data_IF_902539681578
#
_entry.id   IF_902539681578
#
_cell.length_a   1.000
_cell.length_b   1.000
_cell.length_c   1.000
_cell.angle_alpha   90.00
_cell.angle_beta   90.00
_cell.angle_gamma   90.00
#
_symmetry.space_group_name_H-M   'P 1'
#
loop_
_entity.id
_entity.type
_entity.pdbx_description
1 polymer ?
#
# COMPACT_ATOMS: atom_id res chain seq x y z
N UNK A 1 21.52 -19.12 -11.08
CA UNK A 1 21.87 -19.72 -9.94
C UNK A 1 22.94 -19.31 -9.38
N UNK A 2 23.18 -19.12 -7.94
CA UNK A 2 24.22 -19.11 -7.60
C UNK A 2 25.49 -19.79 -7.79
N UNK A 3 25.41 -20.79 -8.50
CA UNK A 3 26.59 -21.47 -8.37
C UNK A 3 26.97 -22.28 -7.37
N UNK A 4 26.59 -22.26 -6.45
CA UNK A 4 27.18 -22.68 -5.13
C UNK A 4 26.26 -23.61 -4.58
N UNK A 5 26.69 -24.51 -3.62
CA UNK A 5 26.50 -25.18 -2.59
C UNK A 5 25.32 -25.04 -1.52
N UNK A 6 24.32 -25.66 -1.11
CA UNK A 6 23.57 -25.28 -0.30
C UNK A 6 24.11 -24.78 1.18
N UNK A 7 25.18 -25.95 1.75
CA UNK A 7 26.13 -25.86 2.84
C UNK A 7 27.11 -24.72 2.48
N UNK A 8 27.43 -23.97 1.45
CA UNK A 8 27.95 -22.68 1.37
C UNK A 8 27.38 -21.72 1.86
N UNK A 9 25.80 -21.77 1.15
CA UNK A 9 24.83 -20.60 1.22
C UNK A 9 24.98 -20.30 3.19
N UNK A 10 24.67 -21.85 3.68
CA UNK A 10 24.56 -21.63 5.30
C UNK A 10 25.69 -21.13 5.98
N UNK A 11 26.72 -21.75 5.52
CA UNK A 11 28.18 -20.81 6.50
C UNK A 11 28.09 -19.62 5.66
N UNK A 12 27.61 -18.71 4.53
CA UNK A 12 27.82 -17.65 4.04
C UNK A 12 26.45 -16.93 5.22
N UNK A 13 25.37 -17.59 5.49
CA UNK A 13 24.39 -17.45 6.52
C UNK A 13 25.04 -16.75 7.96
N UNK A 14 25.86 -18.19 8.15
CA UNK A 14 26.52 -18.29 9.52
C UNK A 14 27.51 -17.02 9.78
N UNK A 15 28.06 -16.63 8.61
CA UNK A 15 29.12 -15.54 9.07
C UNK A 15 30.29 -16.49 8.94
N UNK A 16 30.34 -17.37 9.37
CA UNK A 16 31.71 -18.46 9.11
C UNK A 16 32.58 -18.61 8.22
N UNK A 17 32.11 -18.07 6.91
CA UNK A 17 33.02 -17.86 5.45
C UNK A 17 32.15 -16.65 4.83
N UNK A 18 32.75 -16.14 4.43
CA UNK A 18 32.58 -14.72 3.36
C UNK A 18 32.39 -15.19 1.53
N UNK A 19 31.33 -14.28 1.22
CA UNK A 19 31.45 -14.89 -0.16
C UNK A 19 32.61 -14.20 -0.90
N UNK A 20 32.83 -14.82 -2.20
CA UNK A 20 33.73 -13.67 -3.12
C UNK A 20 32.89 -13.39 -4.15
N UNK A 21 33.42 -12.12 -4.48
CA UNK A 21 33.17 -10.84 -5.13
C UNK A 21 32.14 -11.34 -6.12
N UNK A 22 32.87 -12.32 -7.51
CA UNK A 22 31.85 -13.14 -8.52
C UNK A 22 30.67 -13.72 -7.71
N UNK A 23 30.93 -14.09 -6.62
CA UNK A 23 29.58 -14.78 -6.18
C UNK A 23 28.57 -14.48 -5.27
N UNK A 24 29.15 -13.29 -4.72
CA UNK A 24 28.33 -12.24 -4.16
C UNK A 24 27.53 -11.50 -5.22
N UNK A 25 28.18 -10.86 -6.30
CA UNK A 25 27.11 -10.17 -7.27
C UNK A 25 25.75 -11.35 -7.71
N UNK A 26 26.47 -12.67 -8.04
CA UNK A 26 25.56 -14.01 -8.61
C UNK A 26 24.62 -13.84 -7.68
N UNK A 27 24.66 -13.99 -6.51
CA UNK A 27 23.91 -13.88 -5.21
C UNK A 27 22.55 -12.64 -5.61
N UNK A 28 23.33 -11.83 -5.29
CA UNK A 28 22.66 -10.02 -5.75
C UNK A 28 22.01 -10.37 -6.39
N UNK A 29 21.99 -10.70 -7.94
CA UNK A 29 21.55 -10.53 -9.17
C UNK A 29 20.31 -12.13 -8.78
N UNK A 30 19.96 -12.81 -7.82
CA UNK A 30 19.15 -13.91 -7.56
C UNK A 30 18.24 -13.21 -6.56
N UNK A 31 18.23 -12.61 -5.47
CA UNK A 31 17.88 -12.33 -4.74
C UNK A 31 17.21 -10.67 -5.07
N UNK A 32 17.34 -10.26 -5.96
CA UNK A 32 17.33 -8.85 -7.00
C UNK A 32 17.94 -7.68 -5.82
N UNK A 33 19.06 -7.42 -5.33
CA UNK A 33 19.45 -6.67 -4.77
C UNK A 33 20.90 -5.63 -4.89
N UNK A 34 21.67 -5.16 -4.66
CA UNK A 34 23.00 -4.64 -5.37
C UNK A 34 23.79 -5.52 -4.52
N UNK A 35 24.97 -5.57 -5.25
CA UNK A 35 25.83 -6.03 -4.25
C UNK A 35 26.22 -5.20 -2.89
N UNK A 36 26.35 -4.17 -2.77
CA UNK A 36 26.11 -2.93 -1.66
C UNK A 36 25.53 -3.57 -1.01
N UNK A 37 24.26 -3.85 -1.06
CA UNK A 37 23.08 -4.22 0.03
C UNK A 37 23.49 -5.07 1.35
N UNK A 38 24.64 -6.23 0.86
CA UNK A 38 25.22 -7.05 1.71
C UNK A 38 26.47 -6.37 2.66
N UNK A 39 26.70 -5.37 2.16
CA UNK A 39 27.84 -4.66 2.85
C UNK A 39 27.16 -3.47 3.82
N UNK A 40 25.90 -3.10 3.74
CA UNK A 40 25.53 -2.08 4.73
C UNK A 40 25.39 -2.98 6.28
N UNK A 41 25.41 -1.83 7.15
CA UNK A 41 25.08 -2.52 8.42
C UNK A 41 23.56 -2.92 8.71
N UNK A 42 22.37 -3.76 9.16
CA UNK A 42 21.32 -4.73 9.10
C UNK A 42 20.31 -3.37 9.32
N UNK A 43 19.91 -3.04 8.76
CA UNK A 43 18.60 -2.15 8.78
C UNK A 43 18.12 -2.38 10.42
N UNK A 44 17.90 -1.42 11.32
CA UNK A 44 17.08 -1.54 12.34
C UNK A 44 15.94 -2.57 11.79
N UNK A 45 15.42 -3.58 12.69
CA UNK A 45 13.64 -4.38 12.56
C UNK A 45 12.64 -3.90 13.16
N UNK A 46 11.99 -3.44 12.36
CA UNK A 46 10.57 -3.53 12.29
C UNK A 46 9.52 -3.91 13.49
N UNK A 47 9.27 -3.18 14.11
CA UNK A 47 7.88 -3.94 15.18
C UNK A 47 7.61 -5.18 14.53
N UNK A 48 7.47 -6.18 15.01
CA UNK A 48 6.63 -7.60 14.89
C UNK A 48 4.98 -7.05 13.95
N UNK A 49 4.92 -7.17 12.58
CA UNK A 49 4.00 -7.03 12.33
C UNK A 49 2.66 -7.81 12.67
N UNK A 50 1.32 -7.22 13.17
CA UNK A 50 0.27 -7.98 13.21
C UNK A 50 -0.23 -8.50 12.01
N UNK A 51 -0.43 -9.57 11.78
CA UNK A 51 -0.83 -10.87 10.81
C UNK A 51 -2.23 -11.17 11.21
N UNK A 52 -3.33 -11.62 10.09
CA UNK A 52 -5.00 -11.71 10.19
C UNK A 52 -4.71 -13.34 10.10
N UNK A 53 -3.95 -13.81 9.72
CA UNK A 53 -3.93 -15.51 9.46
C UNK A 53 -2.90 -16.19 10.43
N UNK A 54 -3.05 -17.14 11.35
CA UNK A 54 -2.06 -18.45 11.54
C UNK A 54 -1.95 -19.93 11.04
N UNK A 55 -2.31 -19.81 9.57
CA UNK A 55 -2.08 -20.93 8.84
C UNK A 55 -0.58 -21.24 8.18
N UNK A 56 -0.18 -22.52 8.98
CA UNK A 56 1.20 -22.78 8.29
C UNK A 56 1.51 -22.93 6.74
N UNK A 57 0.63 -22.75 6.04
CA UNK A 57 0.96 -22.26 4.35
C UNK A 57 0.89 -21.28 3.92
N UNK A 58 0.66 -19.76 5.34
CA UNK A 58 1.25 -18.36 4.80
C UNK A 58 2.45 -18.04 5.63
N UNK A 59 3.46 -18.98 6.04
CA UNK A 59 4.67 -18.55 6.55
C UNK A 59 5.70 -17.83 5.78
N UNK A 60 5.61 -18.20 4.76
CA UNK A 60 6.57 -18.12 3.63
C UNK A 60 5.88 -16.97 2.98
N UNK A 61 4.78 -16.91 2.92
CA UNK A 61 3.93 -15.42 2.16
C UNK A 61 4.06 -14.18 3.10
N UNK A 62 4.12 -14.09 4.75
CA UNK A 62 4.37 -13.52 5.92
C UNK A 62 5.51 -13.15 5.86
N UNK A 63 6.61 -14.00 5.73
CA UNK A 63 8.36 -13.69 5.88
C UNK A 63 8.76 -12.87 4.25
N UNK A 64 7.85 -12.97 3.45
CA UNK A 64 7.69 -11.99 2.28
C UNK A 64 7.03 -11.05 2.10
N UNK A 65 6.41 -10.49 2.47
CA UNK A 65 5.77 -9.28 3.24
C UNK A 65 6.46 -8.62 4.09
N UNK A 66 7.05 -9.12 5.59
CA UNK A 66 8.01 -8.41 6.31
C UNK A 66 9.15 -7.54 5.82
N UNK A 67 9.66 -8.62 5.18
CA UNK A 67 10.80 -8.22 4.03
C UNK A 67 10.72 -7.20 3.41
N UNK A 68 8.94 -6.72 2.56
CA UNK A 68 8.96 -5.89 1.46
C UNK A 68 8.56 -4.60 2.26
N UNK A 69 7.98 -5.09 3.29
CA UNK A 69 8.00 -4.12 4.66
C UNK A 69 9.22 -2.94 4.87
N UNK A 70 10.51 -4.15 5.38
CA UNK A 70 11.77 -4.02 5.59
C UNK A 70 12.40 -2.99 4.53
N UNK A 71 12.00 -3.18 3.04
CA UNK A 71 12.51 -2.88 2.35
C UNK A 71 11.58 -1.32 1.94
N UNK A 72 10.30 -1.34 2.47
CA UNK A 72 9.79 0.08 2.83
C UNK A 72 10.55 0.98 2.96
N UNK A 73 10.98 0.65 4.58
CA UNK A 73 11.60 1.34 5.30
C UNK A 73 12.70 1.53 4.81
N UNK A 74 13.52 0.78 4.24
CA UNK A 74 14.96 0.91 3.41
C UNK A 74 14.35 2.16 2.43
N UNK A 75 13.87 2.06 1.72
CA UNK A 75 13.56 3.36 0.90
C UNK A 75 13.28 4.57 1.08
N UNK A 76 12.83 4.23 2.58
CA UNK A 76 12.07 5.62 3.13
C UNK A 76 13.41 6.25 3.76
N UNK A 77 14.19 5.15 4.50
CA UNK A 77 15.27 5.76 5.29
C UNK A 77 16.04 6.89 4.48
N UNK A 78 16.66 5.90 3.20
CA UNK A 78 17.37 6.22 2.12
C UNK A 78 16.90 8.29 1.70
N UNK A 79 15.53 8.00 1.34
CA UNK A 79 14.85 9.01 0.86
C UNK A 79 15.04 10.08 1.54
N UNK A 80 15.16 9.92 3.43
CA UNK A 80 14.77 11.10 4.67
C UNK A 80 15.96 11.54 5.01
N UNK A 81 17.49 10.86 4.40
CA UNK A 81 18.76 11.93 4.27
C UNK A 81 18.99 13.00 3.23
N UNK A 82 17.51 13.43 2.44
CA UNK A 82 17.47 14.46 1.63
C UNK A 82 15.85 15.23 1.96
N UNK A 83 15.02 14.40 2.56
CA UNK A 83 14.05 15.69 2.16
C UNK A 83 12.78 15.08 4.25
N UNK A 84 12.60 16.18 4.91
CA UNK A 84 11.35 16.42 5.58
C UNK A 84 10.26 15.34 5.57
N UNK A 85 9.69 14.77 6.24
CA UNK A 85 8.19 13.97 5.96
C UNK A 85 7.88 14.28 7.19
N UNK A 86 6.36 14.86 6.86
CA UNK A 86 5.61 15.12 7.60
C UNK A 86 5.42 14.38 9.17
N UNK A 87 5.31 14.97 10.54
CA UNK A 87 5.47 14.73 11.64
C UNK A 87 3.97 13.67 11.95
N UNK A 88 5.09 12.74 12.31
CA UNK A 88 3.71 11.35 12.89
C UNK A 88 2.88 12.19 14.04
N UNK A 89 1.54 12.12 13.15
CA UNK A 89 -0.31 12.82 14.19
C UNK A 89 -0.61 11.69 14.54
N UNK A 90 -0.05 10.88 14.63
CA UNK A 90 -1.53 9.37 15.20
C UNK A 90 -2.00 9.12 17.01
N UNK A 91 -2.98 9.23 17.10
CA UNK A 91 -3.54 9.22 18.68
C UNK A 91 -2.54 8.31 19.19
N UNK A 92 -2.86 8.72 20.52
CA UNK A 92 -1.28 7.64 21.24
C UNK A 92 -2.78 7.00 22.18
N UNK A 93 -2.20 5.39 22.19
CA UNK A 93 -2.51 4.98 23.14
C UNK A 93 -1.72 3.51 24.13
N UNK A 94 -1.65 3.32 25.46
CA UNK A 94 -0.52 2.37 25.77
C UNK A 94 -1.53 0.87 25.90
N UNK A 95 -2.10 0.78 25.53
CA UNK A 95 -2.93 -0.50 25.84
C UNK A 95 -1.62 -1.76 25.42
N UNK A 96 -1.79 -2.70 26.42
CA UNK A 96 -0.74 -3.79 26.57
C UNK A 96 -1.37 -5.50 26.37
N UNK A 97 -2.69 -5.01 26.26
CA UNK A 97 -3.91 -6.20 25.96
C UNK A 97 -5.03 -5.70 25.73
N UNK A 98 -5.42 -7.02 24.52
CA UNK A 98 -6.51 -6.20 23.86
C UNK A 98 -7.78 -6.31 24.57
N UNK A 99 -7.99 -7.06 25.61
CA UNK A 99 -8.58 -6.72 26.51
C UNK A 99 -9.22 -6.00 27.22
N UNK A 100 -8.14 -4.77 27.36
CA UNK A 100 -8.56 -3.35 28.11
C UNK A 100 -9.42 -2.70 26.79
N UNK A 101 -9.14 -2.53 25.62
CA UNK A 101 -9.70 -1.91 24.59
C UNK A 101 -11.28 -1.65 24.49
N UNK A 102 -12.52 -1.19 24.76
CA UNK A 102 -13.74 -1.14 24.72
C UNK A 102 -14.23 -0.55 23.57
N UNK A 103 -15.07 -1.03 22.96
CA UNK A 103 -15.99 -0.09 21.77
C UNK A 103 -16.43 1.23 22.00
N UNK A 104 -16.28 2.03 22.64
CA UNK A 104 -16.07 2.86 23.39
C UNK A 104 -14.63 4.08 22.86
N UNK A 105 -13.74 3.00 23.40
CA UNK A 105 -12.09 3.30 23.27
C UNK A 105 -11.98 3.82 21.57
N UNK A 106 -12.48 2.25 20.89
CA UNK A 106 -12.41 2.09 19.49
C UNK A 106 -13.32 3.74 18.67
N UNK A 107 -14.17 3.72 19.31
CA UNK A 107 -15.29 4.79 18.44
C UNK A 107 -14.20 6.34 18.33
N UNK A 108 -13.86 6.46 20.05
CA UNK A 108 -13.21 7.92 20.76
C UNK A 108 -11.84 7.95 19.86
N UNK A 109 -10.74 6.62 19.45
CA UNK A 109 -9.72 6.94 18.87
C UNK A 109 -10.26 7.02 17.52
N UNK A 110 -10.67 6.39 16.56
CA UNK A 110 -11.89 6.87 15.14
C UNK A 110 -12.02 8.18 15.19
N UNK A 111 -12.53 9.35 16.17
CA UNK A 111 -13.04 10.55 16.21
C UNK A 111 -12.06 11.18 16.43
N UNK A 112 -10.94 11.31 17.08
CA UNK A 112 -9.82 11.95 17.41
C UNK A 112 -9.07 11.71 16.64
N UNK A 113 -8.57 10.73 15.60
CA UNK A 113 -8.10 10.23 14.72
C UNK A 113 -8.15 11.65 12.92
N UNK A 114 -9.84 11.60 12.94
CA UNK A 114 -10.38 12.23 12.30
C UNK A 114 -9.95 14.05 12.86
N UNK A 115 -10.49 13.95 14.17
CA UNK A 115 -9.99 15.69 14.20
C UNK A 115 -8.88 16.45 14.40
N UNK A 116 -7.78 15.29 14.83
CA UNK A 116 -5.99 15.86 14.70
C UNK A 116 -5.78 16.04 12.85
N UNK A 117 -6.33 15.10 12.10
CA UNK A 117 -6.27 14.92 10.62
C UNK A 117 -6.93 15.73 10.41
N UNK A 118 -7.81 16.58 11.14
CA UNK A 118 -9.00 17.95 10.15
C UNK A 118 -9.93 17.34 9.13
N UNK A 119 -10.26 15.97 9.16
CA UNK A 119 -11.25 15.47 8.09
C UNK A 119 -12.35 15.82 8.24
N UNK A 120 -13.27 16.79 9.40
CA UNK A 120 -13.96 16.28 9.59
C UNK A 120 -15.02 15.56 9.75
N UNK A 121 -16.34 15.35 9.56
CA UNK A 121 -17.43 14.08 10.00
C UNK A 121 -17.77 13.67 8.52
N UNK A 122 -17.63 13.91 7.35
CA UNK A 122 -18.02 13.83 6.11
C UNK A 122 -16.99 12.45 5.48
N UNK A 123 -17.76 11.62 4.52
CA UNK A 123 -16.73 10.88 3.07
C UNK A 123 -15.18 11.41 2.97
N UNK A 124 -14.23 10.93 3.86
CA UNK A 124 -13.23 10.66 3.16
C UNK A 124 -12.77 11.11 1.88
N UNK A 125 -11.95 12.34 1.67
CA UNK A 125 -12.22 12.13 -0.30
C UNK A 125 -10.59 11.54 -0.70
N UNK A 126 -9.42 11.33 0.04
CA UNK A 126 -8.33 10.67 -0.41
C UNK A 126 -7.88 10.23 1.32
N UNK A 127 -8.17 8.90 1.23
CA UNK A 127 -7.90 8.49 2.69
C UNK A 127 -6.33 8.14 2.45
N UNK A 128 -5.44 7.94 1.09
CA UNK A 128 -3.96 7.26 1.55
C UNK A 128 -3.24 8.78 1.33
N UNK A 129 -3.94 9.68 1.00
CA UNK A 129 -3.17 11.35 1.48
C UNK A 129 -3.30 11.18 2.83
N UNK A 130 -4.54 11.53 3.38
CA UNK A 130 -4.52 12.07 5.15
C UNK A 130 -3.76 10.82 5.59
N UNK A 131 -3.86 9.83 5.35
CA UNK A 131 -2.41 8.87 6.37
C UNK A 131 -1.06 9.31 5.81
N UNK A 132 -0.48 9.32 5.00
CA UNK A 132 0.73 9.77 4.80
C UNK A 132 0.75 11.79 5.48
N UNK A 133 -0.18 12.39 4.81
CA UNK A 133 -0.15 13.87 6.01
C UNK A 133 -0.10 13.43 7.46
N UNK A 134 -0.39 12.28 7.56
CA UNK A 134 0.04 11.92 8.95
C UNK A 134 1.06 11.28 9.27
N UNK A 135 1.93 11.30 8.85
CA UNK A 135 4.06 10.81 8.66
C UNK A 135 3.86 9.39 9.06
N UNK A 136 2.81 8.43 8.20
CA UNK A 136 2.60 7.28 7.57
C UNK A 136 3.27 6.81 6.38
N UNK A 137 4.81 5.88 6.51
CA UNK A 137 4.63 5.88 5.23
C UNK A 137 3.87 4.73 4.61
N UNK A 138 3.16 5.01 3.59
CA UNK A 138 2.24 3.88 2.99
C UNK A 138 2.17 3.60 1.57
N UNK A 139 3.13 2.19 1.21
CA UNK A 139 2.96 1.23 -0.09
C UNK A 139 2.24 0.32 -0.62
N UNK A 140 1.73 0.02 -1.43
CA UNK A 140 0.85 -0.33 -2.22
C UNK A 140 1.51 -1.01 -3.38
N UNK A 141 2.13 -2.67 -3.27
CA UNK A 141 2.39 -3.15 -4.67
C UNK A 141 1.27 -4.65 -4.53
N UNK A 142 1.61 -5.37 -5.91
CA UNK A 142 1.22 -6.71 -6.48
C UNK A 142 2.30 -7.87 -5.62
N UNK A 143 1.14 -8.46 -4.11
CA UNK A 143 2.02 -9.19 -3.80
C UNK A 143 2.09 -10.96 -4.14
N UNK A 144 1.03 -11.36 -5.08
CA UNK A 144 0.53 -12.56 -5.48
C UNK A 144 -0.29 -13.34 -4.47
N UNK A 145 -0.31 -12.67 -3.58
CA UNK A 145 -0.71 -13.44 -2.19
C UNK A 145 -2.22 -12.71 -1.85
N UNK A 146 -3.34 -13.64 -2.44
CA UNK A 146 -4.56 -12.94 -2.13
C UNK A 146 -5.48 -12.98 -0.79
N UNK A 147 -4.56 -13.66 0.07
CA UNK A 147 -5.21 -13.65 1.46
C UNK A 147 -4.72 -12.74 2.29
N UNK A 148 -3.90 -12.13 2.04
CA UNK A 148 -2.94 -10.95 2.71
C UNK A 148 -3.64 -9.44 2.04
N UNK A 149 -4.44 -8.67 2.73
CA UNK A 149 -4.74 -7.62 2.25
C UNK A 149 -3.94 -6.06 2.40
N UNK A 150 -3.04 -6.78 3.64
CA UNK A 150 -2.10 -5.52 4.17
C UNK A 150 -1.73 -5.90 5.63
N UNK A 151 -1.05 -5.10 5.96
CA UNK A 151 0.02 -5.80 7.40
C UNK A 151 0.84 -4.12 7.57
N UNK A 152 1.38 -3.65 9.33
CA UNK A 152 1.45 -2.50 9.07
C UNK A 152 2.32 -2.79 10.82
N UNK A 153 3.20 -1.88 10.61
CA UNK A 153 4.35 -1.91 11.62
C UNK A 153 5.26 -0.76 11.85
N UNK A 154 5.61 -0.34 13.24
CA UNK A 154 6.65 1.12 13.80
C UNK A 154 7.90 0.72 13.30
N UNK A 155 8.43 1.64 12.70
CA UNK A 155 10.07 1.44 12.99
C UNK A 155 10.49 1.98 13.51
N UNK A 156 11.33 1.62 14.27
CA UNK A 156 11.99 2.31 15.87
C UNK A 156 13.37 3.67 14.94
N UNK A 157 13.77 2.85 13.88
CA UNK A 157 14.74 3.89 13.17
C UNK A 157 14.47 4.82 12.83
N UNK A 158 12.92 4.65 11.98
CA UNK A 158 12.74 5.96 11.36
C UNK A 158 11.62 6.95 12.09
N UNK A 159 11.28 6.65 13.37
CA UNK A 159 10.27 6.99 14.74
C UNK A 159 8.93 7.07 13.92
N UNK A 160 8.70 6.10 13.23
CA UNK A 160 7.33 6.51 12.31
C UNK A 160 6.82 5.46 11.87
N UNK A 161 5.52 5.03 11.75
CA UNK A 161 4.84 3.71 11.41
C UNK A 161 4.77 3.42 10.00
N UNK A 162 4.35 2.15 9.40
CA UNK A 162 4.58 1.65 7.82
C UNK A 162 3.24 1.04 7.43
N UNK A 163 2.63 1.27 6.38
CA UNK A 163 1.63 0.03 5.38
C UNK A 163 2.22 -0.01 4.46
N UNK A 164 1.87 -1.91 4.59
CA UNK A 164 2.29 -2.56 3.18
C UNK A 164 0.41 -2.65 2.84
N UNK A 165 0.02 -2.66 1.43
CA UNK A 165 -1.47 -2.40 1.28
C UNK A 165 -0.57 -3.70 -0.05
N UNK A 166 -1.67 -4.43 -0.22
CA UNK A 166 -1.72 -5.75 -1.52
C UNK A 166 -3.02 -4.76 -2.31
N UNK A 167 -1.91 -5.00 -3.52
CA UNK A 167 -2.67 -4.56 -4.81
C UNK A 167 -3.52 -5.63 -5.65
N UNK A 168 -3.14 -7.10 -5.58
CA UNK A 168 -3.91 -8.20 -5.93
C UNK A 168 -5.25 -7.72 -6.57
N UNK A 169 -6.00 -6.70 -5.54
CA UNK A 169 -7.57 -6.97 -5.28
C UNK A 169 -7.53 -5.14 -6.07
N UNK A 170 -8.19 -5.20 -7.34
CA UNK A 170 -8.47 -3.99 -8.01
C UNK A 170 -9.73 -2.97 -7.37
N UNK A 171 -9.80 -3.27 -6.36
CA UNK A 171 -11.82 -2.49 -5.70
C UNK A 171 -10.89 -1.48 -4.87
N UNK A 172 -11.05 -0.08 -4.75
CA UNK A 172 -11.19 0.79 -4.58
C UNK A 172 -11.99 1.09 -3.28
N UNK A 173 -12.82 0.36 -2.65
CA UNK A 173 -13.75 0.49 -1.93
C UNK A 173 -13.25 -0.83 -0.63
N UNK A 174 -12.70 -1.46 -0.78
CA UNK A 174 -12.01 -2.38 -0.23
C UNK A 174 -10.67 -1.79 0.18
N UNK A 175 -9.70 -1.96 -0.40
CA UNK A 175 -8.48 -0.71 -0.66
C UNK A 175 -8.98 0.12 0.88
N UNK A 176 -9.95 1.07 0.67
CA UNK A 176 -9.53 1.68 1.33
C UNK A 176 -10.39 1.68 2.75
N UNK A 177 -11.05 0.55 3.18
CA UNK A 177 -11.02 -0.01 3.94
C UNK A 177 -9.99 -0.87 4.76
N UNK A 178 -9.22 -1.63 4.40
CA UNK A 178 -7.64 -1.91 4.88
C UNK A 178 -6.84 -1.13 4.88
N UNK A 179 -6.64 0.23 4.20
CA UNK A 179 -5.85 0.97 4.89
C UNK A 179 -6.43 1.58 6.07
N UNK A 180 -7.36 1.79 6.67
CA UNK A 180 -8.38 1.92 7.68
C UNK A 180 -8.24 1.17 8.77
N UNK A 181 -8.15 -0.09 8.10
CA UNK A 181 -8.18 -1.41 9.38
C UNK A 181 -6.12 -1.35 9.61
N UNK A 182 -5.11 -1.25 9.34
CA UNK A 182 -3.90 -1.10 8.79
C UNK A 182 -3.81 0.24 9.84
N UNK A 183 -4.39 1.42 9.88
CA UNK A 183 -4.70 2.28 11.22
C UNK A 183 -5.10 2.48 12.41
N UNK A 184 -5.95 1.37 12.24
CA UNK A 184 -6.22 0.72 13.48
C UNK A 184 -5.59 -0.14 14.52
N UNK A 185 -5.09 -0.81 13.79
CA UNK A 185 -3.91 -1.52 14.12
C UNK A 185 -2.65 -0.73 14.52
N UNK A 186 -2.40 0.41 13.95
CA UNK A 186 -1.31 1.04 14.25
C UNK A 186 -1.82 2.17 15.72
N UNK A 187 -2.69 2.43 16.15
CA UNK A 187 -3.22 2.94 16.96
C UNK A 187 -3.67 2.51 18.14
N UNK A 188 -4.34 1.02 17.84
CA UNK A 188 -4.90 0.41 19.09
C UNK A 188 -4.18 -0.70 19.81
N UNK A 189 -3.14 -1.13 18.68
CA UNK A 189 -2.35 -2.42 18.96
C UNK A 189 -0.58 -2.13 19.07
N UNK A 190 -0.57 -0.93 19.47
CA UNK A 190 0.92 -0.96 18.89
C UNK A 190 1.76 -1.43 20.27
N UNK A 191 1.46 -1.40 21.35
CA UNK A 191 2.22 -1.79 22.52
C UNK A 191 1.85 -3.37 22.60
N UNK A 192 0.96 -3.94 22.50
CA UNK A 192 0.56 -5.59 22.59
C UNK A 192 1.45 -6.14 21.80
N UNK A 193 1.74 -7.40 22.40
CA UNK A 193 2.78 -8.16 22.22
C UNK A 193 2.16 -9.02 21.44
N UNK A 194 2.61 -9.40 20.03
CA UNK A 194 2.26 -10.84 19.11
C UNK A 194 2.18 -11.33 19.90
N UNK A 195 1.14 -12.47 19.72
CA UNK A 195 0.31 -13.38 20.27
C UNK A 195 -0.03 -14.76 19.53
N UNK A 196 0.26 -15.73 19.72
CA UNK A 196 0.02 -17.37 19.03
C UNK A 196 -1.68 -17.78 19.31
N UNK A 197 -1.89 -16.96 20.24
CA UNK A 197 -3.32 -17.15 21.21
C UNK A 197 -4.62 -16.59 20.08
N UNK A 198 -5.23 -17.36 18.89
CA UNK A 198 -6.19 -17.42 18.23
C UNK A 198 -7.36 -16.21 18.47
N UNK A 199 -7.56 -16.57 19.89
CA UNK A 199 -8.88 -15.66 20.17
C UNK A 199 -8.35 -14.30 20.48
N UNK A 200 -6.76 -13.70 21.02
CA UNK A 200 -6.33 -12.35 21.17
C UNK A 200 -6.52 -12.09 19.73
N UNK A 201 -6.02 -12.88 18.78
CA UNK A 201 -5.63 -12.66 17.68
C UNK A 201 -7.32 -11.65 16.61
N UNK A 202 -8.35 -12.87 16.77
CA UNK A 202 -9.62 -12.53 16.28
C UNK A 202 -9.62 -11.29 16.98
N UNK A 203 -9.74 -11.08 18.16
CA UNK A 203 -10.38 -10.11 19.15
C UNK A 203 -9.47 -8.37 18.41
N UNK A 204 -8.23 -8.28 18.76
CA UNK A 204 -7.42 -7.41 17.34
C UNK A 204 -7.78 -7.29 15.96
N UNK A 205 -8.41 -8.42 15.49
CA UNK A 205 -8.81 -7.99 14.34
C UNK A 205 -9.85 -7.89 14.47
N UNK A 206 -11.40 -7.81 15.17
CA UNK A 206 -12.54 -7.74 15.43
C UNK A 206 -12.44 -5.93 15.86
N UNK A 207 -11.51 -5.41 16.70
CA UNK A 207 -10.91 -4.17 17.21
C UNK A 207 -10.77 -3.27 16.00
N UNK A 208 -10.13 -3.60 15.41
CA UNK A 208 -9.38 -2.86 14.00
C UNK A 208 -10.23 -2.92 12.79
N UNK A 209 -11.32 -3.70 12.76
CA UNK A 209 -12.92 -3.64 11.72
C UNK A 209 -13.32 -2.85 12.44
N UNK A 210 -13.65 -2.74 13.52
CA UNK A 210 -14.90 -2.08 14.35
C UNK A 210 -13.67 -0.52 14.54
N UNK A 211 -12.89 -0.13 14.19
CA UNK A 211 -11.99 1.23 14.27
C UNK A 211 -12.22 1.47 12.37
N UNK A 212 -11.79 0.95 11.71
CA UNK A 212 -12.00 1.23 10.04
C UNK A 212 -13.50 1.68 10.10
N UNK A 213 -14.24 0.78 10.52
CA UNK A 213 -16.07 1.39 10.01
C UNK A 213 -16.01 2.40 11.05
N UNK A 214 -15.45 2.80 12.13
CA UNK A 214 -15.96 3.96 13.12
C UNK A 214 -15.33 5.32 12.37
N UNK A 215 -13.59 5.19 11.74
CA UNK A 215 -13.24 6.41 11.05
C UNK A 215 -14.07 6.65 9.74
N UNK A 216 -14.21 5.50 8.76
CA UNK A 216 -15.02 6.00 7.85
C UNK A 216 -16.20 6.35 7.83
N UNK A 217 -16.99 5.91 8.65
CA UNK A 217 -18.42 5.82 8.43
C UNK A 217 -18.75 6.47 10.33
N UNK A 218 -18.13 8.00 10.51
CA UNK A 218 -19.03 8.57 11.91
C UNK A 218 -19.99 8.20 12.17
N UNK A 219 -20.54 8.17 13.58
CA UNK A 219 -21.49 7.59 14.26
C UNK A 219 -22.79 8.49 13.63
N UNK A 220 -22.48 9.77 13.95
CA UNK A 220 -23.55 11.04 13.62
C UNK A 220 -23.90 11.28 12.36
N UNK A 221 -23.12 11.38 11.61
CA UNK A 221 -23.71 11.99 10.55
C UNK A 221 -23.74 10.81 9.54
N UNK A 222 -23.36 9.25 9.46
CA UNK A 222 -23.55 8.87 8.86
C UNK A 222 -24.58 7.98 8.99
N UNK A 223 -24.92 7.90 10.65
CA UNK A 223 -26.38 7.21 10.84
C UNK A 223 -27.66 8.45 10.28
N UNK A 224 -27.22 9.85 10.38
CA UNK A 224 -28.86 10.57 9.91
C UNK A 224 -28.72 10.70 8.40
N UNK A 225 -27.32 9.57 7.21
CA UNK A 225 -28.02 9.56 6.20
C UNK A 225 -28.76 8.31 5.71
N UNK A 226 -28.66 7.14 7.07
CA UNK A 226 -29.11 6.03 6.51
C UNK A 226 -30.63 6.11 6.66
N UNK A 227 -31.44 5.56 5.96
CA UNK A 227 -33.11 5.26 5.86
C UNK A 227 -33.10 3.85 6.41
N UNK A 228 -33.91 3.34 7.60
CA UNK A 228 -33.81 2.54 8.53
C UNK A 228 -35.65 1.85 8.44
N UNK A 229 -35.66 0.46 7.97
CA UNK A 229 -34.81 -0.68 7.41
C UNK A 229 -34.16 -0.43 6.44
N UNK A 230 -32.51 -0.76 6.26
CA UNK A 230 -32.46 -0.09 4.71
C UNK A 230 -32.79 -1.67 3.97
N UNK A 231 -32.60 -0.66 2.59
CA UNK A 231 -32.45 -1.80 1.20
C UNK A 231 -31.25 -2.00 0.69
N UNK A 232 -30.95 -3.27 -0.13
CA UNK A 232 -29.90 -3.12 -0.77
C UNK A 232 -29.53 -2.23 -1.65
N UNK A 233 -30.47 -1.35 -2.42
CA UNK A 233 -30.03 0.21 -3.28
C UNK A 233 -29.96 0.99 -1.98
N UNK A 234 -30.29 1.43 -1.29
CA UNK A 234 -29.88 2.05 -0.16
C UNK A 234 -28.55 2.14 -0.12
N UNK A 235 -27.97 0.93 0.66
CA UNK A 235 -26.58 0.35 0.50
C UNK A 235 -25.61 0.93 -0.50
N UNK A 236 -26.26 0.68 -1.75
CA UNK A 236 -25.21 1.35 -2.90
C UNK A 236 -25.09 2.68 -3.21
N UNK A 237 -26.08 3.54 -2.81
CA UNK A 237 -26.46 4.66 -2.52
C UNK A 237 -25.30 5.01 -1.86
N UNK A 238 -25.18 4.73 -0.42
CA UNK A 238 -24.05 4.84 0.80
C UNK A 238 -22.93 4.79 0.21
N UNK A 239 -22.54 3.42 -0.17
CA UNK A 239 -21.59 2.72 -1.21
C UNK A 239 -21.03 3.88 -1.41
N UNK A 240 -21.32 4.65 -2.59
CA UNK A 240 -21.20 5.27 -3.43
C UNK A 240 -20.29 6.56 -2.62
N UNK A 241 -21.74 7.31 -1.48
CA UNK A 241 -21.23 8.83 -0.96
C UNK A 241 -20.24 8.47 0.17
N UNK A 242 -20.05 7.40 0.51
CA UNK A 242 -19.02 6.96 1.97
C UNK A 242 -17.58 6.30 1.29
N UNK A 243 -17.66 5.73 0.15
CA UNK A 243 -16.66 5.05 -0.30
C UNK A 243 -16.10 3.99 0.25
N UNK A 244 -16.77 2.88 0.63
CA UNK A 244 -16.64 2.05 1.61
C UNK A 244 -18.36 0.64 0.88
N UNK A 245 -17.59 -0.66 1.26
CA UNK A 245 -18.69 -1.31 0.56
C UNK A 245 -19.78 -1.40 1.07
N UNK A 246 -21.01 -2.02 0.36
CA UNK A 246 -21.91 -2.62 1.49
C UNK A 246 -22.04 -3.32 2.66
N UNK A 247 -20.78 -4.16 2.21
CA UNK A 247 -20.76 -5.20 3.21
C UNK A 247 -19.79 -4.39 4.72
N UNK A 248 -19.31 -3.73 4.73
CA UNK A 248 -18.78 -2.80 5.84
C UNK A 248 -20.08 -1.74 5.83
N UNK A 249 -20.44 -1.14 5.15
CA UNK A 249 -21.87 -0.44 5.72
C UNK A 249 -22.64 -1.36 6.54
N UNK A 250 -23.17 -2.72 6.40
CA UNK A 250 -23.74 -3.57 6.85
C UNK A 250 -23.17 -3.46 8.64
N UNK A 251 -22.06 -4.00 8.71
CA UNK A 251 -21.20 -3.94 9.64
C UNK A 251 -21.15 -2.72 10.87
N UNK A 252 -21.48 -1.83 9.90
CA UNK A 252 -20.99 -0.17 10.60
C UNK A 252 -23.01 -0.20 11.14
N UNK A 253 -23.98 -0.33 10.57
CA UNK A 253 -25.09 -0.22 11.29
C UNK A 253 -25.43 -1.47 12.11
N UNK A 254 -25.12 -2.77 12.15
CA UNK A 254 -24.96 -3.33 13.43
C UNK A 254 -24.00 -3.16 14.83
N UNK A 255 -22.93 -2.41 14.34
CA UNK A 255 -21.94 -1.52 15.87
C UNK A 255 -22.65 -0.57 15.84
N UNK A 256 -23.43 -0.07 15.17
CA UNK A 256 -24.15 1.21 15.53
C UNK A 256 -25.65 1.16 16.44
N UNK A 257 -26.18 -0.25 16.35
CA UNK A 257 -27.30 -0.67 17.10
C UNK A 257 -28.45 -0.43 15.89
N UNK A 258 -28.31 0.05 14.87
CA UNK A 258 -29.15 0.65 13.95
C UNK A 258 -29.81 -1.04 12.91
N UNK A 259 -29.04 -2.27 13.46
CA UNK A 259 -29.18 -3.10 12.65
C UNK A 259 -29.27 -4.43 13.52
N UNK A 260 -30.14 -5.39 14.61
CA UNK A 260 -29.35 -6.28 14.99
C UNK A 260 -29.26 -7.75 14.54
N UNK A 261 -28.76 -8.80 15.04
CA UNK A 261 -28.05 -9.82 14.68
C UNK A 261 -28.86 -10.31 12.96
N UNK A 262 -30.09 -10.80 13.43
CA UNK A 262 -31.08 -11.17 12.19
C UNK A 262 -31.02 -10.29 10.81
N UNK A 263 -31.17 -8.97 11.48
CA UNK A 263 -31.12 -7.94 10.12
C UNK A 263 -30.28 -7.78 9.48
N UNK A 264 -29.25 -7.95 9.84
CA UNK A 264 -27.53 -8.27 9.30
C UNK A 264 -27.60 -9.43 8.70
N UNK A 265 -27.71 -10.34 9.38
CA UNK A 265 -27.72 -11.61 8.82
C UNK A 265 -28.49 -11.80 7.39
N UNK A 266 -29.78 -11.23 6.92
CA UNK A 266 -30.55 -11.16 6.56
C UNK A 266 -30.30 -10.27 5.18
N UNK A 267 -29.25 -9.23 5.15
CA UNK A 267 -29.06 -8.32 4.56
C UNK A 267 -27.62 -9.25 3.60
N UNK A 268 -26.72 -9.39 4.60
CA UNK A 268 -25.92 -10.60 3.79
C UNK A 268 -26.37 -11.46 3.28
N UNK A 269 -27.17 -12.25 3.57
CA UNK A 269 -28.09 -13.42 2.54
C UNK A 269 -28.79 -12.73 1.16
N UNK A 270 -29.53 -11.80 1.76
CA UNK A 270 -29.61 -10.80 0.57
C UNK A 270 -28.75 -10.30 -0.61
N UNK A 271 -27.49 -9.67 -0.31
CA UNK A 271 -26.81 -9.31 -0.76
C UNK A 271 -26.01 -10.58 -1.74
N UNK A 272 -25.70 -11.63 -1.09
CA UNK A 272 -25.23 -12.65 -1.67
C UNK A 272 -26.01 -13.55 -2.74
N UNK A 273 -27.28 -13.45 -2.54
CA UNK A 273 -28.73 -13.60 -3.12
C UNK A 273 -28.37 -12.93 -4.84
N UNK A 274 -28.16 -11.83 -4.77
CA UNK A 274 -28.37 -10.51 -5.75
C UNK A 274 -27.25 -10.47 -6.18
N UNK A 275 -26.00 -10.29 -5.65
CA UNK A 275 -25.04 -9.97 -6.45
C UNK A 275 -23.52 -10.52 -6.53
N UNK A 276 -23.91 -11.96 -5.65
CA UNK A 276 -22.96 -12.98 -5.19
C UNK A 276 -22.27 -12.68 -4.29
N UNK A 277 -21.20 -13.66 -3.41
CA UNK A 277 -20.16 -13.57 -2.22
C UNK A 277 -19.21 -12.41 -2.30
N UNK A 278 -18.16 -12.20 -3.59
CA UNK A 278 -17.40 -11.66 -4.52
C UNK A 278 -16.91 -10.60 -4.36
N UNK A 279 -18.71 -10.23 -4.94
CA UNK A 279 -18.38 -8.55 -6.15
C UNK A 279 -19.69 -7.75 -5.51
N UNK A 280 -19.78 -6.55 -5.60
CA UNK A 280 -21.03 -5.77 -5.32
C UNK A 280 -21.06 -5.22 -6.91
N UNK A 281 -22.23 -4.91 -7.24
CA UNK A 281 -22.34 -3.63 -8.04
C UNK A 281 -22.01 -1.77 -7.40
N UNK A 282 -21.02 -1.72 -8.75
CA UNK A 282 -20.27 -0.36 -8.72
C UNK A 282 -19.04 -0.26 -8.18
N UNK A 283 -18.23 -1.73 -7.91
CA UNK A 283 -16.54 -2.06 -7.61
C UNK A 283 -16.08 -1.71 -8.72
N UNK A 284 -16.00 -1.64 -9.89
CA UNK A 284 -15.30 -0.66 -10.69
C UNK A 284 -15.29 0.97 -11.09
N UNK A 285 -16.55 1.37 -10.23
CA UNK A 285 -16.53 2.78 -10.34
C UNK A 285 -15.29 3.76 -9.26
N UNK A 286 -14.95 2.69 -8.52
CA UNK A 286 -13.85 3.28 -7.26
C UNK A 286 -12.37 2.61 -7.47
N UNK A 287 -11.67 3.44 -8.26
CA UNK A 287 -10.18 2.63 -8.60
C UNK A 287 -9.35 2.88 -7.18
N UNK A 288 -8.66 1.86 -6.46
CA UNK A 288 -7.92 2.06 -4.89
C UNK A 288 -7.02 3.16 -5.27
N UNK A 289 -6.96 4.28 -4.04
CA UNK A 289 -6.29 5.10 -3.96
C UNK A 289 -4.61 4.16 -4.06
N UNK A 290 -3.94 5.56 -4.85
CA UNK A 290 -2.16 5.45 -4.92
C UNK A 290 -1.91 6.48 -3.16
N UNK A 291 -0.65 5.41 -2.96
CA UNK A 291 0.71 6.10 -2.31
C UNK A 291 1.20 7.00 -2.59
N UNK A 292 1.73 8.14 -2.55
CA UNK A 292 2.73 9.66 -3.31
C UNK A 292 3.73 9.94 -2.36
N UNK A 293 3.52 10.03 -0.91
CA UNK A 293 4.99 9.82 -0.35
C UNK A 293 6.44 9.57 -0.90
N UNK A 294 6.41 8.25 -0.91
CA UNK A 294 7.89 8.21 -1.74
C UNK A 294 8.09 8.49 -3.33
N UNK A 295 7.07 8.74 -3.68
CA UNK A 295 7.12 8.88 -5.27
C UNK A 295 7.14 10.21 -5.23
N UNK A 296 6.82 11.46 -5.01
CA UNK A 296 6.50 12.74 -4.85
C UNK A 296 8.53 13.02 -4.41
N UNK A 297 9.01 12.15 -3.29
CA UNK A 297 10.23 12.55 -2.91
C UNK A 297 11.27 12.34 -3.85
N UNK A 298 10.92 11.02 -4.88
CA UNK A 298 11.78 10.55 -5.88
C UNK A 298 11.51 11.55 -7.08
N UNK A 299 10.65 12.21 -7.39
CA UNK A 299 10.16 13.14 -8.23
C UNK A 299 10.85 14.31 -7.99
N UNK A 300 10.82 15.03 -6.78
CA UNK A 300 11.59 16.04 -6.02
C UNK A 300 13.06 15.81 -6.44
N UNK A 301 13.18 14.62 -5.86
CA UNK A 301 15.01 15.13 -6.21
C UNK A 301 15.39 14.57 -7.14
N UNK A 302 15.01 14.21 -8.00
CA UNK A 302 15.21 14.34 -9.46
C UNK A 302 14.92 15.79 -10.27
N UNK A 303 14.22 16.58 -9.47
CA UNK A 303 13.65 17.68 -9.90
C UNK A 303 14.22 18.73 -9.95
N UNK A 304 14.90 18.88 -8.46
CA UNK A 304 16.13 19.88 -7.95
C UNK A 304 17.37 18.96 -8.07
N UNK A 305 17.57 18.23 -9.27
CA UNK A 305 19.09 17.55 -9.38
C UNK A 305 19.74 17.39 -8.07
N UNK A 306 19.22 17.02 -7.43
CA UNK A 306 19.84 16.49 -6.08
C UNK A 306 20.48 14.96 -6.33
N UNK A 307 19.94 14.32 -7.06
CA UNK A 307 20.62 13.12 -7.48
C UNK A 307 19.92 12.60 -8.65
N UNK A 308 20.88 12.04 -9.59
CA UNK A 308 20.68 11.49 -10.92
C UNK A 308 19.64 10.38 -10.88
N UNK A 309 18.87 10.48 -11.86
CA UNK A 309 17.63 9.31 -11.51
C UNK A 309 18.29 8.16 -11.56
N UNK A 310 19.25 7.34 -11.86
CA UNK A 310 19.84 6.28 -12.41
C UNK A 310 20.52 6.02 -11.11
N UNK A 311 20.63 6.91 -10.35
CA UNK A 311 21.65 6.80 -9.14
C UNK A 311 20.62 6.68 -8.22
N UNK A 312 19.46 6.91 -7.89
CA UNK A 312 18.41 6.49 -6.36
C UNK A 312 18.70 5.13 -6.18
N UNK A 313 18.05 4.12 -7.21
CA UNK A 313 18.21 2.61 -7.12
C UNK A 313 19.47 2.13 -6.21
N UNK A 314 20.77 2.12 -7.04
CA UNK A 314 22.48 2.39 -6.19
C UNK A 314 22.15 2.90 -4.59
N UNK A 315 21.37 4.47 -4.44
CA UNK A 315 22.12 4.55 -3.09
C UNK A 315 21.32 4.38 -2.15
N UNK A 316 19.92 3.41 -2.32
CA UNK A 316 18.89 2.80 -1.93
C UNK A 316 19.57 1.23 -1.67
N UNK A 317 20.37 0.65 -2.91
CA UNK A 317 20.41 -0.61 -2.91
C UNK A 317 19.80 -1.64 -2.89
N UNK A 318 18.71 -1.74 -3.30
CA UNK A 318 17.39 -1.95 -4.22
C UNK A 318 17.63 -2.21 -5.80
N UNK A 319 17.18 -3.03 -6.42
CA UNK A 319 17.06 -3.37 -7.44
C UNK A 319 15.73 -1.89 -7.96
N UNK A 320 15.93 -1.68 -9.37
CA UNK A 320 15.13 -0.28 -9.95
C UNK A 320 13.74 -0.54 -9.43
N UNK A 321 13.61 -2.14 -10.46
CA UNK A 321 12.27 -2.53 -10.40
C UNK A 321 11.74 -2.41 -8.78
N UNK A 322 12.21 -2.87 -7.82
CA UNK A 322 11.35 -3.25 -6.41
C UNK A 322 10.92 -1.56 -5.89
N UNK A 323 11.78 -0.37 -6.33
CA UNK A 323 12.24 0.53 -5.84
C UNK A 323 10.91 1.28 -6.32
N UNK A 324 10.87 1.11 -7.96
CA UNK A 324 9.65 0.91 -8.38
C UNK A 324 8.28 0.88 -8.14
N UNK A 325 8.34 -0.15 -7.45
CA UNK A 325 6.93 -1.42 -7.27
C UNK A 325 6.67 -0.57 -5.75
N UNK A 326 7.96 -0.51 -4.78
CA UNK A 326 7.54 0.08 -3.53
C UNK A 326 7.18 1.96 -3.52
N UNK A 327 7.99 2.56 -4.37
CA UNK A 327 7.46 3.71 -4.55
C UNK A 327 6.26 4.37 -5.51
N UNK A 328 5.35 3.30 -5.93
CA UNK A 328 4.29 3.30 -7.10
C UNK A 328 4.85 4.04 -8.32
N UNK A 329 6.02 3.65 -9.00
CA UNK A 329 6.24 4.42 -9.92
C UNK A 329 6.29 2.78 -11.08
N UNK A 330 5.86 3.65 -12.42
CA UNK A 330 5.70 3.11 -13.63
C UNK A 330 7.17 2.39 -13.67
N UNK A 331 6.93 1.43 -14.03
CA UNK A 331 8.05 0.11 -14.56
C UNK A 331 8.56 0.92 -15.44
N UNK A 332 10.01 0.37 -15.67
CA UNK A 332 11.37 1.27 -16.12
C UNK A 332 11.49 2.83 -15.85
N UNK A 333 11.15 2.96 -14.95
CA UNK A 333 11.01 4.87 -14.71
C UNK A 333 12.35 5.14 -14.50
N UNK A 334 13.02 4.38 -13.75
CA UNK A 334 14.84 4.69 -13.60
C UNK A 334 15.79 4.46 -14.98
N UNK A 335 14.91 3.34 -15.75
CA UNK A 335 15.55 3.33 -17.14
C UNK A 335 15.76 4.99 -18.48
N UNK A 336 14.98 5.56 -17.79
CA UNK A 336 14.80 7.16 -18.60
C UNK A 336 14.16 6.29 -19.66
N UNK A 337 13.17 5.97 -19.53
CA UNK A 337 12.11 5.87 -20.82
C UNK A 337 12.56 7.23 -22.16
N UNK A 338 13.47 6.91 -22.70
CA UNK A 338 13.74 7.74 -23.90
C UNK A 338 12.11 7.73 -24.66
N UNK A 339 11.32 8.66 -24.90
CA UNK A 339 9.59 8.69 -25.40
C UNK A 339 10.28 8.78 -26.75
N UNK A 340 10.60 7.62 -26.96
CA UNK A 340 10.94 7.09 -29.20
C UNK A 340 9.50 6.90 -29.21
N UNK A 341 8.74 7.30 -28.77
CA UNK A 341 7.39 7.19 -29.41
C UNK A 341 7.53 6.73 -30.99
N UNK A 342 7.81 5.55 -31.18
CA UNK A 342 8.04 5.21 -32.91
C UNK A 342 6.69 5.13 -33.63
N UNK A 343 6.34 6.32 -33.51
CA UNK A 343 4.87 7.11 -34.41
C UNK A 343 5.01 6.44 -35.87
N UNK A 344 5.69 6.02 -36.28
CA UNK A 344 5.57 5.13 -37.98
C UNK A 344 6.91 4.44 -37.99
N UNK A 345 6.81 3.56 -38.40
CA UNK A 345 7.74 2.47 -39.43
C UNK A 345 7.78 3.47 -41.07
N UNK A 346 8.76 3.92 -41.33
CA UNK A 346 8.38 4.21 -42.78
C UNK A 346 8.53 2.82 -43.41
N UNK A 347 7.96 2.85 -44.04
CA UNK A 347 7.35 1.43 -45.07
C UNK A 347 9.05 1.81 -46.50
N UNK A 348 9.40 0.54 -46.27
CA UNK A 348 11.03 0.82 -46.96
C UNK A 348 10.44 0.13 -48.73
N UNK A 349 10.11 1.65 -49.50
CA UNK A 349 9.92 1.13 -50.76
C UNK A 349 10.77 0.44 -51.50
N UNK A 350 10.55 -1.24 -51.93
CA UNK A 350 11.46 -1.50 -53.08
C UNK A 350 11.08 -0.84 -53.91
N UNK A 351 12.11 0.13 -54.62
CA UNK A 351 11.94 -0.27 -56.03
C UNK A 351 13.43 0.98 -56.54
N UNK A 352 14.07 0.88 -57.07
CA UNK A 352 14.99 1.61 -57.94
C UNK A 352 14.52 2.61 -58.99
N UNK A 353 14.58 3.92 -58.66
CA UNK A 353 14.10 4.90 -59.74
C UNK A 353 15.59 6.06 -59.67
N UNK A 354 16.34 5.68 -60.49
CA UNK A 354 17.11 6.68 -62.10
C UNK A 354 17.21 8.02 -61.23
N UNK A 355 18.56 8.50 -61.11
CA UNK A 355 19.57 9.61 -60.52
C UNK A 355 18.64 10.76 -61.60
N UNK A 356 18.28 11.56 -60.58
CA UNK A 356 18.23 13.42 -60.10
C UNK A 356 18.92 13.84 -58.97
N UNK A 357 19.67 15.02 -59.31
CA UNK A 357 20.52 15.37 -58.53
C UNK A 357 19.22 15.89 -57.01
N UNK A 358 19.85 16.11 -55.92
CA UNK A 358 18.75 16.57 -54.51
C UNK A 358 18.63 17.93 -54.66
N UNK A 359 17.17 18.11 -54.16
CA UNK A 359 16.60 19.77 -53.54
C UNK A 359 16.55 19.08 -52.02
N UNK A 360 16.61 19.88 -51.38
CA UNK A 360 16.64 19.73 -49.77
C UNK A 360 15.51 19.10 -49.18
N UNK A 361 15.70 18.65 -48.62
CA UNK A 361 14.53 18.19 -47.39
C UNK A 361 14.42 19.47 -46.34
N UNK A 362 12.91 20.55 -46.29
CA UNK A 362 12.41 20.71 -45.54
C UNK A 362 11.44 20.29 -44.81
N UNK A 363 12.24 19.69 -43.24
CA UNK A 363 11.40 19.99 -42.03
C UNK A 363 10.56 20.85 -41.86
N UNK A 364 9.19 20.68 -42.16
CA UNK A 364 8.49 21.25 -41.42
C UNK A 364 7.67 21.41 -40.35
N UNK A 365 7.82 21.85 -39.29
CA UNK A 365 7.15 21.50 -37.69
C UNK A 365 5.78 21.61 -37.38
N UNK A 366 4.96 20.64 -37.07
CA UNK A 366 3.83 20.54 -37.05
C UNK A 366 3.09 21.59 -35.76
N UNK A 367 2.43 22.60 -35.98
CA UNK A 367 1.79 23.10 -35.08
C UNK A 367 -0.02 22.46 -34.83
N UNK A 368 0.39 22.85 -33.42
CA UNK A 368 -0.92 22.03 -32.84
C UNK A 368 -2.18 23.09 -32.99
N UNK A 369 -3.40 22.57 -33.42
CA UNK A 369 -4.59 23.58 -33.72
C UNK A 369 -5.22 23.53 -32.34
N UNK A 370 -5.25 24.95 -31.90
CA UNK A 370 -5.90 25.55 -30.52
C UNK A 370 -7.67 25.48 -31.03
N UNK A 371 -8.16 24.78 -30.11
CA UNK A 371 -9.61 24.88 -30.14
C UNK A 371 -10.21 25.65 -29.30
N UNK A 372 -11.08 26.64 -29.95
CA UNK A 372 -11.84 27.89 -29.14
C UNK A 372 -13.17 26.78 -28.80
#
# INVERSE_FOLDING_TARGET
>A
MVDVSPATISKWRAGTQAPERDALERLAGVVNVTPEWFTRAPGAKLSLPLFRSNASAHVAARAMLEARLEWAQDVAAALMEYVDYPDVNLPSRDYTDPEEITNEDIEKAASECRDLWRLGRSAIQDLALAVEGAGVIVVREETGIAQIEGLSAWSEALGRPLILLSADKNNGYRSRFDLAHEVGHLILHRHIQRTTDNARHKMMEAQAHRFAGAFLLPAETFASEVRVPPTLDDLLLLKRRWGVSAAAIIMRLKALEMLDEDGALMLFKRRSARWGAKSEPGDEDRRPEQPRLLRRTIDLLVEEKVMPLDAIPRHIGLAAGDVEALAGLPEGYFQGKTNVVEFARLKATQKPVDDHPAQGNKVVPFRPVSKS
#
